data_IF_485643321963
#
_entry.id   IF_485643321963
#
_cell.length_a   1.000
_cell.length_b   1.000
_cell.length_c   1.000
_cell.angle_alpha   90.00
_cell.angle_beta   90.00
_cell.angle_gamma   90.00
#
_symmetry.space_group_name_H-M   'P 1'
#
loop_
_entity.id
_entity.type
_entity.pdbx_description
1 polymer ?
#
# COMPACT_ATOMS: atom_id res chain seq x y z
N UNK A 1 10.95 30.52 3.79
CA UNK A 1 10.29 29.79 5.10
C UNK A 1 9.12 31.16 5.74
N UNK A 2 7.69 30.73 6.09
CA UNK A 2 7.37 31.82 6.41
C UNK A 2 7.80 31.80 8.23
N UNK A 3 7.82 32.58 8.61
CA UNK A 3 8.23 33.14 10.02
C UNK A 3 7.60 32.32 10.73
N UNK A 4 7.49 31.50 11.60
CA UNK A 4 6.71 31.13 12.79
C UNK A 4 6.38 32.32 13.89
N UNK A 5 5.61 33.43 13.65
CA UNK A 5 5.33 34.23 14.44
C UNK A 5 4.93 33.77 15.67
N UNK A 6 5.89 33.89 16.78
CA UNK A 6 6.19 33.01 18.27
C UNK A 6 4.70 33.39 19.17
N UNK A 7 4.19 32.38 18.93
CA UNK A 7 2.66 32.10 19.76
C UNK A 7 2.74 32.79 21.37
N UNK A 8 3.59 32.91 21.90
CA UNK A 8 4.55 33.38 23.40
C UNK A 8 3.74 35.08 23.37
N UNK A 9 3.86 36.12 22.51
CA UNK A 9 3.29 37.07 22.49
C UNK A 9 2.47 37.92 22.52
N UNK A 10 1.17 36.36 22.04
CA UNK A 10 -0.01 36.63 22.36
C UNK A 10 -1.11 36.49 23.43
N UNK A 11 -0.84 37.38 24.40
CA UNK A 11 -1.38 37.92 25.35
C UNK A 11 -2.93 37.40 25.84
N UNK A 12 -3.97 37.31 25.17
CA UNK A 12 -5.25 36.62 24.87
C UNK A 12 -5.73 35.34 24.53
N UNK A 13 -5.92 34.41 25.13
CA UNK A 13 -6.34 32.93 24.29
C UNK A 13 -7.57 33.24 23.22
N UNK A 14 -8.60 34.23 23.05
CA UNK A 14 -9.46 34.23 22.69
C UNK A 14 -9.09 35.19 21.71
N UNK A 15 -8.53 36.31 21.30
CA UNK A 15 -8.30 37.73 20.73
C UNK A 15 -8.07 37.10 18.97
N UNK A 16 -8.80 37.40 18.01
CA UNK A 16 -8.97 37.71 16.59
C UNK A 16 -7.47 36.85 15.98
N UNK A 17 -6.56 37.33 16.81
CA UNK A 17 -5.21 37.01 15.95
C UNK A 17 -4.91 35.50 16.22
N UNK A 18 -5.13 34.80 17.84
CA UNK A 18 -5.43 33.71 17.92
C UNK A 18 -6.14 32.75 17.39
N UNK A 19 -7.45 32.93 17.18
CA UNK A 19 -8.43 32.59 16.16
C UNK A 19 -8.05 32.62 14.81
N UNK A 20 -7.33 33.57 14.60
CA UNK A 20 -6.89 33.50 12.53
C UNK A 20 -5.78 32.67 12.99
N UNK A 21 -4.37 32.39 13.61
CA UNK A 21 -3.57 31.37 13.90
C UNK A 21 -3.86 30.13 14.26
N UNK A 22 -5.30 29.55 14.77
CA UNK A 22 -5.57 28.21 15.20
C UNK A 22 -5.98 27.80 13.64
N UNK A 23 -7.02 28.23 13.02
CA UNK A 23 -7.52 27.66 11.98
C UNK A 23 -6.80 27.99 10.77
N UNK A 24 -5.39 28.90 10.41
CA UNK A 24 -4.23 28.54 9.63
C UNK A 24 -3.27 27.15 10.11
N UNK A 25 -3.24 27.09 11.31
CA UNK A 25 -2.61 25.61 11.61
C UNK A 25 -3.56 24.98 11.60
N UNK A 26 -4.85 24.58 11.44
CA UNK A 26 -5.29 23.33 11.66
C UNK A 26 -5.86 23.31 10.32
N UNK A 27 -6.10 23.88 8.95
CA UNK A 27 -6.04 23.97 7.75
C UNK A 27 -4.57 23.56 7.18
N UNK A 28 -2.95 24.02 7.78
CA UNK A 28 -1.92 23.30 7.59
C UNK A 28 -2.06 21.79 7.83
N UNK A 29 -2.10 21.62 9.49
CA UNK A 29 -2.32 19.93 9.60
C UNK A 29 -3.09 18.92 8.39
N UNK A 30 -4.37 19.79 8.57
CA UNK A 30 -5.01 19.14 7.52
C UNK A 30 -4.39 18.47 6.13
N UNK A 31 -3.65 19.70 5.50
CA UNK A 31 -3.10 19.55 4.30
C UNK A 31 -1.99 18.46 4.67
N UNK A 32 -1.40 18.72 5.70
CA UNK A 32 -0.19 17.69 5.65
C UNK A 32 -0.50 16.28 5.91
N UNK A 33 -1.74 15.95 6.83
CA UNK A 33 -2.25 14.74 6.91
C UNK A 33 -2.51 14.03 5.41
N UNK A 34 -3.38 14.89 4.77
CA UNK A 34 -4.09 14.34 3.28
C UNK A 34 -2.54 14.18 2.44
N UNK A 35 -1.69 15.01 2.46
CA UNK A 35 -0.41 14.26 1.78
C UNK A 35 -0.08 13.02 2.13
N UNK A 36 0.73 13.15 3.62
CA UNK A 36 0.33 12.05 4.03
C UNK A 36 0.02 10.55 3.67
N UNK A 37 -1.15 10.66 3.77
CA UNK A 37 -2.20 9.63 3.76
C UNK A 37 -1.97 9.33 1.95
N UNK A 38 -1.95 10.29 1.15
CA UNK A 38 -1.91 10.02 -0.08
C UNK A 38 -0.64 9.38 -0.71
N UNK A 39 0.45 9.89 0.05
CA UNK A 39 2.04 9.04 0.09
C UNK A 39 2.13 7.58 0.53
N UNK A 40 1.43 7.38 1.41
CA UNK A 40 1.31 6.22 1.84
C UNK A 40 0.20 5.20 1.31
N UNK A 41 -0.19 6.00 0.64
CA UNK A 41 -1.66 5.26 -0.75
C UNK A 41 -0.25 5.01 -1.77
N UNK A 42 -0.03 6.09 -2.25
CA UNK A 42 1.23 5.37 -3.53
C UNK A 42 2.39 4.73 -2.89
N UNK A 43 2.65 4.82 -2.03
CA UNK A 43 3.63 3.60 -1.59
C UNK A 43 3.06 2.20 -1.28
N UNK A 44 2.03 2.18 -1.03
CA UNK A 44 1.42 0.53 -0.57
C UNK A 44 0.98 0.12 -2.20
N UNK A 45 0.45 1.12 -3.65
CA UNK A 45 0.65 0.80 -4.55
C UNK A 45 1.83 0.45 -5.14
N UNK A 46 3.07 1.46 -5.01
CA UNK A 46 4.41 0.67 -5.44
C UNK A 46 4.79 -0.43 -4.80
N UNK A 47 5.08 -1.05 -3.82
CA UNK A 47 5.48 -2.25 -3.23
C UNK A 47 4.59 -3.31 -3.65
N UNK A 48 3.46 -3.29 -3.75
CA UNK A 48 2.58 -4.58 -4.92
C UNK A 48 3.12 -4.17 -6.21
N UNK A 49 3.44 -3.31 -6.71
CA UNK A 49 3.76 -3.48 -8.35
C UNK A 49 5.19 -3.51 -8.51
N UNK A 50 6.19 -3.50 -7.53
CA UNK A 50 7.18 -3.66 -7.65
C UNK A 50 7.57 -5.59 -7.23
N UNK A 51 6.44 -5.79 -6.51
CA UNK A 51 6.88 -7.37 -5.90
C UNK A 51 5.99 -8.22 -7.35
N UNK A 52 5.05 -7.46 -7.85
CA UNK A 52 4.79 -8.22 -9.41
C UNK A 52 5.95 -7.88 -10.11
N UNK A 53 6.80 -7.21 -10.16
CA UNK A 53 8.34 -7.08 -11.28
C UNK A 53 9.29 -8.22 -10.99
N UNK A 54 9.25 -7.86 -10.06
CA UNK A 54 10.28 -8.96 -9.55
C UNK A 54 10.10 -10.22 -9.84
N UNK A 55 8.51 -10.96 -9.94
CA UNK A 55 8.37 -12.43 -10.13
C UNK A 55 7.89 -12.51 -11.48
N UNK A 56 7.84 -11.90 -12.45
CA UNK A 56 7.63 -11.89 -13.34
C UNK A 56 9.30 -12.52 -14.26
N UNK A 57 8.92 -13.24 -14.94
CA UNK A 57 9.85 -13.96 -15.65
C UNK A 57 11.23 -12.82 -17.07
N UNK A 58 11.72 -13.02 -16.92
CA UNK A 58 13.03 -12.25 -17.63
C UNK A 58 12.77 -12.60 -19.49
N UNK A 59 12.18 -11.68 -20.14
CA UNK A 59 11.78 -12.28 -21.21
C UNK A 59 10.51 -12.33 -21.67
N UNK A 60 9.81 -12.50 -20.86
CA UNK A 60 8.20 -12.95 -20.94
C UNK A 60 7.57 -11.22 -21.57
N UNK A 61 6.93 -11.08 -22.80
CA UNK A 61 6.58 -10.02 -23.57
C UNK A 61 5.31 -10.04 -22.79
N UNK A 62 3.68 -10.22 -22.38
CA UNK A 62 2.88 -10.94 -22.36
C UNK A 62 2.85 -11.68 -21.26
N UNK A 63 1.91 -11.57 -20.13
CA UNK A 63 1.61 -12.98 -18.95
C UNK A 63 0.03 -13.70 -20.09
N UNK A 64 -0.05 -14.79 -19.99
CA UNK A 64 -1.06 -15.81 -20.31
C UNK A 64 -2.28 -15.33 -19.23
N UNK A 65 -3.25 -15.99 -19.34
CA UNK A 65 -4.53 -15.36 -17.84
C UNK A 65 -4.04 -16.68 -17.05
N UNK A 66 -4.03 -17.20 -17.34
CA UNK A 66 -3.27 -18.85 -16.13
C UNK A 66 -2.15 -18.44 -15.71
N UNK A 67 -1.03 -17.95 -15.73
CA UNK A 67 0.27 -17.62 -15.79
C UNK A 67 -0.35 -15.94 -14.78
N UNK A 68 -1.49 -15.23 -15.21
CA UNK A 68 -1.69 -14.36 -14.38
C UNK A 68 -2.46 -14.66 -12.92
N UNK A 69 -3.45 -15.92 -13.11
CA UNK A 69 -3.88 -16.40 -12.08
C UNK A 69 -3.19 -16.67 -10.71
N UNK A 70 -2.22 -17.96 -11.50
CA UNK A 70 -0.91 -18.08 -10.27
C UNK A 70 -0.13 -17.31 -9.67
N UNK A 71 0.19 -16.11 -10.81
CA UNK A 71 1.23 -14.87 -10.09
C UNK A 71 0.27 -14.28 -9.19
N UNK A 72 -1.35 -14.32 -9.06
CA UNK A 72 -2.01 -13.28 -7.97
C UNK A 72 -2.05 -14.47 -7.31
N UNK A 73 -2.01 -15.58 -7.04
CA UNK A 73 -2.30 -16.51 -6.11
C UNK A 73 -0.82 -16.48 -5.08
N UNK A 74 0.11 -16.42 -5.49
CA UNK A 74 1.47 -16.52 -5.07
C UNK A 74 1.63 -15.05 -4.10
N UNK A 75 0.85 -13.93 -4.69
CA UNK A 75 0.79 -12.51 -4.18
C UNK A 75 -0.01 -12.75 -3.23
N UNK A 76 -1.12 -13.70 -2.98
CA UNK A 76 -1.87 -13.70 -2.06
C UNK A 76 -1.27 -14.71 -0.62
N UNK A 77 -0.52 -15.75 -0.95
CA UNK A 77 0.24 -16.59 -0.65
C UNK A 77 1.40 -15.44 0.26
N UNK A 78 2.07 -14.80 -0.03
CA UNK A 78 3.39 -14.08 -0.12
C UNK A 78 3.68 -13.75 1.63
N UNK A 79 2.35 -13.99 2.78
CA UNK A 79 2.93 -13.76 4.28
C UNK A 79 2.91 -15.23 5.07
N UNK A 80 1.98 -16.58 3.97
CA UNK A 80 2.30 -17.64 4.90
C UNK A 80 3.31 -17.94 5.43
N UNK A 81 4.11 -17.79 5.10
CA UNK A 81 6.21 -17.95 5.67
C UNK A 81 6.08 -17.17 6.60
N UNK A 82 5.78 -16.34 6.84
CA UNK A 82 6.05 -14.92 8.21
C UNK A 82 4.74 -15.65 9.16
N UNK A 83 3.76 -15.80 8.45
CA UNK A 83 2.96 -16.01 9.96
C UNK A 83 2.86 -17.76 10.36
N UNK A 84 3.53 -18.87 9.69
CA UNK A 84 4.10 -19.73 10.42
C UNK A 84 5.56 -19.69 11.22
N UNK A 85 5.87 -18.72 10.95
CA UNK A 85 7.15 -18.38 11.59
C UNK A 85 6.79 -18.08 13.01
N UNK A 86 5.38 -16.65 12.78
CA UNK A 86 5.01 -16.46 14.58
C UNK A 86 3.80 -17.62 15.02
N UNK A 87 3.67 -18.41 14.39
CA UNK A 87 3.10 -19.24 14.57
C UNK A 87 4.22 -20.73 15.59
N UNK A 88 4.89 -20.73 15.34
CA UNK A 88 5.95 -21.52 15.57
C UNK A 88 7.18 -20.35 16.96
N UNK A 89 6.98 -19.41 16.43
CA UNK A 89 7.16 -18.25 17.56
C UNK A 89 6.51 -18.44 19.35
N UNK A 90 5.34 -18.58 18.53
CA UNK A 90 4.05 -18.43 19.81
C UNK A 90 3.73 -20.15 20.49
N UNK A 91 4.22 -20.57 19.98
CA UNK A 91 4.07 -22.51 20.15
C UNK A 91 5.50 -22.54 21.06
N UNK A 92 6.47 -22.34 20.69
CA UNK A 92 7.30 -22.57 21.39
C UNK A 92 8.05 -21.46 23.37
N UNK A 93 6.91 -20.78 23.62
CA UNK A 93 7.40 -20.43 24.56
C UNK A 93 5.70 -20.10 25.83
N UNK A 94 5.36 -21.16 26.30
CA UNK A 94 4.38 -20.57 27.65
C UNK A 94 3.86 -18.97 27.89
N UNK A 95 4.46 -18.26 27.13
CA UNK A 95 4.28 -16.79 27.32
C UNK A 95 2.70 -16.21 27.05
N UNK A 96 2.15 -15.41 28.21
CA UNK A 96 0.90 -15.37 28.04
C UNK A 96 0.66 -13.89 27.11
N UNK A 97 2.26 -13.24 26.93
CA UNK A 97 1.96 -12.22 26.19
C UNK A 97 2.48 -12.80 24.29
N UNK A 98 1.34 -12.54 23.17
CA UNK A 98 1.94 -13.03 22.30
C UNK A 98 2.50 -11.81 21.71
N UNK A 99 3.96 -11.85 21.27
CA UNK A 99 4.94 -11.20 21.31
C UNK A 99 4.83 -10.28 19.68
N UNK A 100 4.27 -11.11 18.56
CA UNK A 100 3.67 -10.46 17.62
C UNK A 100 2.63 -10.94 17.01
N UNK A 101 1.60 -10.40 18.33
CA UNK A 101 0.16 -10.33 17.97
C UNK A 101 -0.22 -8.96 17.04
N UNK A 102 0.48 -7.99 17.37
CA UNK A 102 -0.08 -6.79 16.21
C UNK A 102 0.21 -7.27 14.90
N UNK A 103 1.50 -7.55 14.53
CA UNK A 103 2.01 -7.96 13.50
C UNK A 103 0.94 -9.42 12.32
N UNK A 104 0.72 -9.99 13.48
CA UNK A 104 -0.13 -11.26 12.74
C UNK A 104 -1.56 -10.73 12.57
N UNK A 105 -2.36 -9.63 13.00
CA UNK A 105 -3.35 -9.33 12.98
C UNK A 105 -3.39 -8.30 11.81
N UNK A 106 -2.47 -7.81 11.57
CA UNK A 106 -2.43 -7.12 10.27
C UNK A 106 -2.03 -7.42 9.20
N UNK A 107 -1.51 -8.77 9.05
CA UNK A 107 -1.16 -9.59 8.35
C UNK A 107 -3.16 -10.62 8.15
N UNK A 108 -3.63 -11.25 8.57
CA UNK A 108 -4.62 -11.34 8.54
C UNK A 108 -5.92 -10.93 7.37
N UNK A 109 -5.50 -9.54 8.45
CA UNK A 109 -6.53 -8.32 8.15
C UNK A 109 -6.61 -7.98 6.71
N UNK A 110 -4.93 -7.86 6.26
CA UNK A 110 -4.33 -7.53 4.91
C UNK A 110 -4.92 -8.81 3.83
N UNK A 111 -4.35 -10.09 4.48
CA UNK A 111 -4.64 -11.10 3.56
C UNK A 111 -6.05 -11.58 3.11
N UNK A 112 -7.01 -11.44 4.01
CA UNK A 112 -8.87 -11.40 3.98
C UNK A 112 -9.31 -10.07 3.14
N UNK A 113 -8.59 -9.40 3.33
CA UNK A 113 -9.28 -7.99 2.57
C UNK A 113 -8.74 -7.89 0.99
N UNK A 114 -7.28 -8.45 0.48
CA UNK A 114 -7.11 -8.80 -0.78
C UNK A 114 -7.28 -10.14 -1.24
N UNK A 115 -7.85 -10.79 -0.46
CA UNK A 115 -8.55 -12.15 -0.56
C UNK A 115 -10.04 -11.59 -1.36
N UNK A 116 -11.09 -11.23 -0.46
CA UNK A 116 -12.24 -10.19 -0.57
C UNK A 116 -12.34 -9.70 -1.68
N UNK A 117 -10.97 -8.67 -2.14
CA UNK A 117 -11.06 -8.02 -3.23
C UNK A 117 -10.83 -8.82 -4.65
N UNK A 118 -9.76 -9.54 -4.80
CA UNK A 118 -10.25 -10.69 -5.76
C UNK A 118 -11.18 -12.05 -6.01
N UNK A 119 -12.17 -11.86 -5.47
CA UNK A 119 -13.16 -12.45 -5.47
C UNK A 119 -14.47 -12.07 -5.59
N UNK A 120 -14.22 -10.93 -5.22
CA UNK A 120 -15.45 -9.68 -5.49
C UNK A 120 -15.33 -8.57 -6.94
N UNK A 121 -14.49 -7.77 -6.37
CA UNK A 121 -14.47 -6.36 -7.54
C UNK A 121 -13.00 -6.67 -7.95
N UNK A 122 -12.02 -6.93 -7.53
CA UNK A 122 -11.02 -7.64 -8.19
C UNK A 122 -9.83 -6.95 -7.96
N UNK A 123 -8.54 -7.23 -7.93
CA UNK A 123 -7.52 -6.46 -7.06
C UNK A 123 -6.73 -5.99 -8.57
N UNK A 124 -6.52 -4.45 -7.61
CA UNK A 124 -6.17 -3.29 -8.38
C UNK A 124 -4.82 -4.02 -8.61
N UNK A 125 -4.11 -3.56 -10.05
CA UNK A 125 -2.82 -4.37 -10.25
C UNK A 125 -2.43 -3.63 -11.96
N UNK A 126 -1.13 -3.17 -12.41
CA UNK A 126 -1.09 -3.45 -13.64
C UNK A 126 -1.55 -4.57 -14.76
N UNK A 127 -2.03 -4.11 -15.75
CA UNK A 127 -2.27 -5.11 -16.85
C UNK A 127 -1.38 -5.97 -17.12
N UNK A 128 -1.27 -7.01 -16.67
CA UNK A 128 0.32 -7.65 -17.15
C UNK A 128 -0.01 -9.08 -18.46
N UNK A 129 -1.50 -8.51 -19.04
CA UNK A 129 -1.18 -9.20 -20.99
C UNK A 129 -1.82 -8.11 -21.35
N UNK A 130 -1.31 -6.52 -20.85
CA UNK A 130 -0.64 -5.72 -22.40
C UNK A 130 0.56 -5.54 -22.55
N UNK A 131 1.41 -5.54 -23.49
CA UNK A 131 2.93 -5.65 -23.77
C UNK A 131 2.81 -4.29 -23.13
N UNK A 132 2.37 -2.96 -23.66
CA UNK A 132 2.71 -1.66 -23.41
C UNK A 132 2.94 -2.07 -21.70
N UNK A 133 2.14 -2.03 -20.88
CA UNK A 133 2.10 -2.25 -19.49
C UNK A 133 3.38 -2.66 -19.11
N UNK A 134 3.49 -3.85 -19.79
CA UNK A 134 4.47 -5.06 -19.32
C UNK A 134 5.82 -4.27 -19.62
N UNK A 135 6.03 -3.43 -20.58
CA UNK A 135 7.10 -2.46 -20.83
C UNK A 135 7.48 -1.25 -20.10
N UNK A 136 6.14 -0.81 -19.50
CA UNK A 136 6.35 -0.05 -18.42
C UNK A 136 7.01 0.11 -17.25
N UNK A 137 6.43 -1.79 -17.31
CA UNK A 137 6.98 -2.27 -15.73
C UNK A 137 8.24 -2.83 -15.77
N UNK A 138 8.40 -2.75 -16.40
CA UNK A 138 10.34 -3.54 -16.78
C UNK A 138 11.18 -2.01 -16.26
N UNK A 139 11.10 -0.88 -17.46
CA UNK A 139 11.71 0.19 -17.17
C UNK A 139 11.30 1.26 -15.88
N UNK A 140 10.20 0.51 -15.30
CA UNK A 140 9.95 1.17 -13.64
C UNK A 140 11.15 0.72 -12.89
N UNK A 141 11.96 2.23 -12.58
CA UNK A 141 13.15 2.15 -11.50
C UNK A 141 12.34 2.21 -9.87
N UNK A 142 11.27 2.03 -9.59
CA UNK A 142 10.61 1.89 -8.05
C UNK A 142 10.41 3.33 -7.92
N UNK A 143 10.81 4.12 -8.49
CA UNK A 143 9.84 5.80 -8.12
C UNK A 143 8.61 5.96 -8.15
N UNK A 144 7.86 6.48 -7.05
CA UNK A 144 6.43 6.74 -6.30
C UNK A 144 6.11 8.13 -8.09
N UNK A 145 6.73 8.29 -8.32
CA UNK A 145 5.88 9.93 -9.21
C UNK A 145 5.45 9.05 -10.66
N UNK A 146 6.02 8.30 -10.77
CA UNK A 146 6.32 7.43 -12.10
C UNK A 146 4.48 6.41 -12.06
N UNK A 147 4.01 6.24 -10.85
CA UNK A 147 3.06 5.64 -10.85
C UNK A 147 1.70 5.84 -11.66
N UNK A 148 1.56 7.23 -11.92
CA UNK A 148 0.86 7.67 -13.09
C UNK A 148 0.58 7.27 -14.43
N UNK A 149 1.97 6.98 -14.53
CA UNK A 149 2.07 6.32 -15.78
C UNK A 149 1.10 4.44 -16.23
N UNK A 150 1.07 3.86 -14.70
CA UNK A 150 0.52 2.87 -14.81
C UNK A 150 -0.82 2.89 -15.30
N UNK A 151 -1.59 1.87 -15.84
CA UNK A 151 -2.80 1.73 -16.01
C UNK A 151 -3.18 0.84 -15.18
N UNK A 152 -3.76 1.38 -13.82
CA UNK A 152 -4.22 -0.25 -13.23
C UNK A 152 -5.49 -0.61 -13.58
N UNK A 153 -5.65 -1.89 -13.31
CA UNK A 153 -6.60 -2.55 -13.34
C UNK A 153 -7.04 -3.35 -12.72
N UNK A 154 -8.59 -4.05 -12.41
CA UNK A 154 -8.91 -4.53 -11.37
C UNK A 154 -9.59 -5.82 -12.24
N UNK A 155 -8.69 -6.60 -11.47
CA UNK A 155 -8.88 -8.16 -12.45
C UNK A 155 -8.86 -9.31 -10.61
N UNK A 156 -10.45 -9.60 -11.40
CA UNK A 156 -10.96 -10.57 -10.68
C UNK A 156 -10.54 -11.82 -10.98
N UNK A 157 -11.42 -13.21 -9.92
CA UNK A 157 -10.82 -14.94 -10.55
C UNK A 157 -11.61 -15.18 -10.96
N UNK A 158 -13.07 -14.30 -11.80
CA UNK A 158 -13.46 -14.05 -12.64
C UNK A 158 -13.46 -13.93 -13.98
N UNK A 159 -12.51 -13.01 -14.30
CA UNK A 159 -11.80 -12.66 -15.48
C UNK A 159 -10.45 -13.57 -16.04
N UNK A 160 -10.36 -14.23 -15.18
CA UNK A 160 -9.04 -15.23 -15.43
C UNK A 160 -9.42 -16.77 -15.54
N UNK A 161 -10.53 -17.08 -15.29
CA UNK A 161 -11.22 -18.11 -15.45
C UNK A 161 -12.41 -17.91 -16.39
#
# INVERSE_FOLDING_TARGET
MPKVKNLEKLKHPNSRKMMSLAKKMSKEEKKNNNKLGTHIKQNLIGEKILWFKERIPEGCVILSKEQTLELIETYLARFDEELEQIALKNSVGQRKNRQHASREDVINITKKRENDEFETCGLEMPDLMDANQMEVLRNWNGELRFLQHFKLKRIARKHLT
#
